data_IF_664785255726
#
_entry.id   IF_664785255726
#
_cell.length_a   1.000
_cell.length_b   1.000
_cell.length_c   1.000
_cell.angle_alpha   90.00
_cell.angle_beta   90.00
_cell.angle_gamma   90.00
#
_symmetry.space_group_name_H-M   'P 1'
#
loop_
_entity.id
_entity.type
_entity.pdbx_description
1 polymer ?
#
# COMPACT_ATOMS: atom_id res chain seq x y z
N UNK A 1 8.41 21.39 -0.20
CA UNK A 1 7.19 21.27 0.30
C UNK A 1 7.15 21.43 1.88
N UNK A 2 6.46 21.89 2.17
CA UNK A 2 5.90 21.86 3.95
C UNK A 2 5.86 20.65 4.35
N UNK A 3 6.04 20.07 5.38
CA UNK A 3 5.77 19.06 6.00
C UNK A 3 4.63 18.59 6.08
N UNK A 4 3.33 19.10 6.20
CA UNK A 4 2.05 19.12 5.86
C UNK A 4 1.82 18.73 4.51
N UNK A 5 2.11 19.53 3.72
CA UNK A 5 1.73 18.71 2.04
C UNK A 5 2.69 17.57 1.43
N UNK A 6 3.92 17.44 1.96
CA UNK A 6 4.61 15.85 2.61
C UNK A 6 3.55 15.00 2.40
N UNK A 7 3.24 15.13 3.95
CA UNK A 7 2.09 13.96 4.64
C UNK A 7 0.78 13.77 3.75
N UNK A 8 0.12 14.86 3.28
CA UNK A 8 -0.96 14.60 2.71
C UNK A 8 -0.51 14.41 1.13
N UNK A 9 0.29 14.35 0.32
CA UNK A 9 0.99 13.54 -1.10
C UNK A 9 1.25 12.25 -0.81
N UNK A 10 2.08 11.90 0.53
CA UNK A 10 2.19 10.27 0.97
C UNK A 10 1.00 9.71 1.09
N UNK A 11 0.24 10.22 2.03
CA UNK A 11 -1.28 9.43 1.83
C UNK A 11 -1.67 9.42 0.63
N UNK A 12 -1.88 10.41 -0.26
CA UNK A 12 -2.29 10.35 -1.18
C UNK A 12 -2.22 9.49 -2.28
N UNK A 13 -0.56 9.15 -2.53
CA UNK A 13 -0.41 8.03 -3.10
C UNK A 13 -0.44 6.85 -2.77
N UNK A 14 -1.14 6.52 -1.68
CA UNK A 14 -1.38 5.16 -0.94
C UNK A 14 -2.61 4.65 -1.58
N UNK A 15 -2.82 3.58 -2.53
CA UNK A 15 -3.61 3.03 -3.14
C UNK A 15 -3.71 1.23 -2.65
N UNK A 16 -3.04 0.84 -1.92
CA UNK A 16 -2.96 -0.29 -1.44
C UNK A 16 -1.84 -0.29 -0.72
N UNK A 17 -2.57 -0.94 1.13
CA UNK A 17 -1.60 -1.72 2.22
C UNK A 17 -1.83 -2.74 2.36
N UNK A 18 -0.85 -4.16 2.34
CA UNK A 18 -1.09 -5.57 2.44
C UNK A 18 -0.15 -6.19 3.71
N UNK A 19 -0.57 -7.05 3.98
CA UNK A 19 -0.02 -7.84 5.32
C UNK A 19 0.91 -8.67 4.06
N UNK A 20 2.30 -8.23 4.48
CA UNK A 20 3.46 -8.91 3.40
C UNK A 20 3.36 -10.37 3.76
N UNK A 21 2.87 -11.12 2.83
CA UNK A 21 3.12 -12.81 2.55
C UNK A 21 4.90 -12.80 2.28
N UNK A 22 5.45 -13.18 2.54
CA UNK A 22 7.14 -13.38 1.69
C UNK A 22 7.17 -14.23 0.57
N UNK A 23 5.72 -15.29 0.07
CA UNK A 23 5.71 -16.00 -1.41
C UNK A 23 5.23 -14.79 -2.07
N UNK A 24 4.54 -13.81 -2.14
CA UNK A 24 4.25 -13.07 -3.65
C UNK A 24 4.54 -11.62 -3.42
N UNK A 25 5.46 -10.89 -2.48
CA UNK A 25 5.79 -9.58 -2.55
C UNK A 25 5.10 -8.83 -4.31
N UNK A 26 4.63 -9.29 -5.47
CA UNK A 26 4.71 -8.36 -6.13
C UNK A 26 3.46 -9.48 -7.23
N UNK A 27 2.41 -10.24 -6.87
CA UNK A 27 1.80 -11.41 -7.25
C UNK A 27 1.15 -10.03 -8.24
N UNK A 28 0.68 -9.10 -8.20
CA UNK A 28 -0.25 -8.20 -8.56
C UNK A 28 0.39 -7.77 -9.82
N UNK A 29 1.94 -7.22 -9.99
CA UNK A 29 2.89 -6.45 -10.63
C UNK A 29 2.92 -7.85 -11.55
N UNK A 30 3.51 -8.85 -11.18
CA UNK A 30 2.84 -10.20 -12.66
C UNK A 30 2.17 -10.26 -13.38
N UNK A 31 1.02 -10.09 -12.53
CA UNK A 31 -0.33 -10.08 -13.16
C UNK A 31 -0.81 -8.87 -14.14
N UNK A 32 -0.09 -7.77 -13.67
CA UNK A 32 -0.13 -6.35 -14.57
C UNK A 32 0.78 -6.62 -15.67
N UNK A 33 2.15 -7.25 -15.67
CA UNK A 33 3.22 -7.09 -17.11
C UNK A 33 2.23 -8.41 -17.64
N UNK A 34 1.80 -9.24 -17.33
CA UNK A 34 0.82 -10.29 -18.49
C UNK A 34 0.03 -9.06 -19.33
N UNK A 35 -0.95 -8.18 -18.93
CA UNK A 35 -1.87 -7.64 -19.56
C UNK A 35 -1.15 -6.42 -19.94
N UNK A 36 0.41 -5.82 -19.67
CA UNK A 36 1.10 -4.83 -20.29
C UNK A 36 1.22 -5.76 -21.11
N UNK A 37 2.23 -6.88 -21.38
CA UNK A 37 3.02 -7.02 -22.44
C UNK A 37 1.78 -7.78 -23.69
N UNK A 38 0.51 -7.90 -23.50
CA UNK A 38 0.10 -8.51 -24.16
C UNK A 38 -1.10 -7.44 -24.71
N UNK A 39 -0.58 -6.06 -24.56
CA UNK A 39 -0.98 -5.05 -25.18
C UNK A 39 -2.74 -4.67 -24.48
N UNK A 40 -2.71 -4.91 -23.59
CA UNK A 40 -3.93 -5.22 -22.98
C UNK A 40 -4.01 -3.83 -21.84
N UNK A 41 -4.62 -2.28 -22.58
CA UNK A 41 -5.07 -1.63 -22.16
C UNK A 41 -5.80 -1.05 -21.22
N UNK A 42 -6.90 -2.22 -21.14
CA UNK A 42 -8.46 -2.18 -19.85
C UNK A 42 -8.40 -3.48 -19.26
N UNK A 43 -8.47 -3.70 -18.62
CA UNK A 43 -8.99 -4.72 -17.46
C UNK A 43 -10.44 -4.19 -16.43
N UNK A 44 -10.81 -5.54 -16.05
CA UNK A 44 -11.85 -5.57 -15.30
C UNK A 44 -11.41 -5.03 -13.31
N UNK A 45 -10.29 -5.59 -13.02
CA UNK A 45 -9.99 -5.52 -12.07
C UNK A 45 -9.64 -4.15 -11.65
N UNK A 46 -9.97 -3.42 -11.26
CA UNK A 46 -9.63 -2.05 -10.44
C UNK A 46 -8.28 -1.67 -9.72
N UNK A 47 -7.71 -3.02 -9.31
CA UNK A 47 -6.49 -2.83 -8.78
C UNK A 47 -5.67 -2.50 -10.04
N UNK A 48 -5.29 -4.22 -10.97
CA UNK A 48 -4.73 -3.83 -12.01
C UNK A 48 -4.78 -2.76 -12.86
N UNK A 49 -5.76 -2.06 -13.42
CA UNK A 49 -6.26 -0.90 -14.03
C UNK A 49 -5.50 -0.03 -13.55
N UNK A 50 -5.36 0.53 -12.50
CA UNK A 50 -4.70 1.22 -11.77
C UNK A 50 -3.23 1.28 -12.16
N UNK A 51 -2.31 0.02 -11.59
CA UNK A 51 -1.17 -0.10 -12.22
C UNK A 51 -0.65 0.26 -13.44
N UNK A 52 -1.74 -0.15 -14.22
CA UNK A 52 -1.44 -0.17 -15.55
C UNK A 52 -1.81 1.44 -16.33
N UNK A 53 -2.66 2.43 -15.59
CA UNK A 53 -2.55 3.65 -15.82
C UNK A 53 -1.31 4.56 -15.46
N UNK A 54 -0.94 4.11 -14.03
CA UNK A 54 0.30 4.30 -13.57
C UNK A 54 1.64 4.17 -14.72
N UNK A 55 2.10 2.86 -15.55
CA UNK A 55 2.71 2.83 -16.53
C UNK A 55 1.90 3.28 -17.59
N UNK A 56 1.18 3.60 -17.67
CA UNK A 56 0.88 4.57 -19.24
C UNK A 56 1.27 5.94 -18.94
N UNK A 57 1.30 6.64 -17.79
CA UNK A 57 1.68 8.12 -17.23
C UNK A 57 2.84 8.10 -17.30
N UNK A 58 3.91 6.69 -18.06
CA UNK A 58 5.49 6.43 -17.61
C UNK A 58 5.94 7.02 -16.08
N UNK A 59 5.01 6.53 -15.31
CA UNK A 59 5.32 6.10 -13.75
C UNK A 59 5.51 5.05 -13.77
N UNK A 60 6.23 4.50 -12.43
CA UNK A 60 6.24 3.39 -12.24
C UNK A 60 5.24 2.99 -10.72
N UNK A 61 5.55 1.50 -10.17
CA UNK A 61 4.74 1.74 -9.15
C UNK A 61 5.65 1.66 -8.21
N UNK A 62 5.30 2.33 -6.81
CA UNK A 62 6.72 1.96 -5.57
C UNK A 62 6.20 1.01 -4.49
N UNK A 63 6.31 -0.11 -4.13
CA UNK A 63 6.40 -1.06 -3.25
C UNK A 63 7.51 -0.92 -1.81
N UNK A 64 6.82 -0.04 -0.88
CA UNK A 64 7.17 0.24 0.23
C UNK A 64 7.17 -0.86 1.46
N UNK A 65 8.19 -1.53 1.55
CA UNK A 65 8.55 -2.65 2.74
C UNK A 65 8.74 -2.44 3.71
N UNK A 66 7.98 -1.86 4.99
CA UNK A 66 7.95 -1.46 5.88
C UNK A 66 7.50 -2.21 7.39
N UNK A 67 7.84 -2.40 8.83
CA UNK A 67 7.56 -3.50 9.50
C UNK A 67 8.13 -5.04 9.63
N UNK A 68 9.28 -5.10 9.41
CA UNK A 68 9.86 -6.23 8.78
C UNK A 68 9.84 -6.87 10.28
N UNK A 69 10.10 -8.21 10.50
CA UNK A 69 9.90 -9.45 11.51
C UNK A 69 9.10 -9.55 12.64
N UNK A 70 7.43 -9.16 11.96
CA UNK A 70 6.55 -9.10 12.74
C UNK A 70 5.86 -10.60 12.74
N UNK A 71 5.32 -10.75 13.85
CA UNK A 71 4.01 -11.78 14.05
C UNK A 71 2.96 -11.95 13.17
N UNK A 72 2.52 -13.01 12.94
CA UNK A 72 0.81 -12.76 11.60
C UNK A 72 -0.09 -12.08 12.18
N UNK A 73 -0.65 -12.53 13.62
CA UNK A 73 -1.20 -11.39 14.34
C UNK A 73 -0.96 -9.79 14.26
N UNK A 74 0.15 -9.37 14.49
CA UNK A 74 0.54 -8.28 14.54
C UNK A 74 0.62 -7.59 13.31
N UNK A 75 0.91 -8.38 11.92
CA UNK A 75 0.64 -7.78 10.52
C UNK A 75 -0.79 -7.46 10.44
N UNK A 76 -1.50 -8.63 10.68
CA UNK A 76 -2.70 -8.19 10.30
C UNK A 76 -3.48 -7.03 10.62
N UNK A 77 -3.09 -6.65 12.76
CA UNK A 77 -3.88 -5.73 13.20
C UNK A 77 -3.21 -4.08 12.91
N UNK A 78 -1.57 -4.12 12.48
CA UNK A 78 -1.28 -3.00 11.44
C UNK A 78 -1.73 -2.35 10.31
N UNK A 79 -2.32 -3.51 9.39
CA UNK A 79 -2.74 -3.12 8.01
C UNK A 79 -4.16 -3.12 8.55
N UNK A 80 -5.13 -3.84 9.54
CA UNK A 80 -6.16 -3.02 9.86
C UNK A 80 -6.11 -1.37 10.18
N UNK A 81 -5.50 -0.86 11.04
CA UNK A 81 -5.05 0.23 11.82
C UNK A 81 -4.94 1.44 10.26
N UNK A 82 -4.02 0.64 9.67
CA UNK A 82 -3.37 1.36 8.54
C UNK A 82 -4.59 1.87 7.42
N UNK A 83 -5.46 1.12 7.22
CA UNK A 83 -6.32 0.83 6.18
C UNK A 83 -7.34 1.83 6.69
N UNK A 84 -8.23 1.43 8.50
CA UNK A 84 -8.90 2.34 9.37
C UNK A 84 -8.55 3.97 9.27
N UNK A 85 -7.05 4.13 9.27
CA UNK A 85 -6.62 5.25 9.69
C UNK A 85 -6.83 6.32 7.97
N UNK A 86 -6.39 5.50 6.95
CA UNK A 86 -6.48 5.87 5.90
C UNK A 86 -7.85 6.66 5.31
N UNK A 87 -8.42 5.57 5.56
CA UNK A 87 -10.24 6.10 5.04
C UNK A 87 -10.56 6.90 3.76
N UNK A 88 -9.26 7.09 2.92
CA UNK A 88 -8.89 7.74 1.71
C UNK A 88 -9.97 6.91 0.90
N UNK A 89 -10.99 7.73 -0.18
CA UNK A 89 -11.57 7.31 -1.23
C UNK A 89 -10.07 6.58 -2.32
N UNK A 90 -9.40 6.72 -2.15
CA UNK A 90 -8.40 6.19 -3.13
C UNK A 90 -8.08 4.84 -2.82
N UNK A 91 -8.12 4.40 -1.74
CA UNK A 91 -7.59 2.82 -1.32
C UNK A 91 -8.56 1.90 -1.77
N UNK A 92 -7.91 1.11 -2.84
CA UNK A 92 -8.76 -0.02 -3.50
C UNK A 92 -8.27 -1.31 -2.86
N UNK A 93 -8.38 -1.14 -1.64
CA UNK A 93 -8.57 -2.73 -1.26
C UNK A 93 -9.78 -3.37 -1.24
N UNK A 94 -10.13 -4.16 -1.41
CA UNK A 94 -11.33 -5.44 -1.24
C UNK A 94 -11.55 -5.42 -0.13
N UNK A 95 -10.97 -5.63 0.67
CA UNK A 95 -11.37 -6.25 2.26
C UNK A 95 -10.45 -5.10 3.30
N UNK A 96 -12.04 -5.16 4.14
CA UNK A 96 -11.07 -4.20 5.36
C UNK A 96 -10.19 -5.27 6.57
N UNK A 97 -9.03 -4.62 6.85
CA UNK A 97 -8.84 -5.57 8.04
C UNK A 97 -8.73 -5.88 9.26
N UNK A 98 -8.64 -6.88 9.72
CA UNK A 98 -8.77 -7.68 11.00
C UNK A 98 -8.07 -7.27 12.37
N UNK A 99 -8.67 -6.36 13.20
CA UNK A 99 -7.73 -6.58 14.30
C UNK A 99 -8.04 -7.60 15.30
N UNK A 100 -6.63 -7.89 16.20
CA UNK A 100 -6.39 -8.72 16.66
C UNK A 100 -5.76 -8.36 18.12
N UNK A 101 -5.98 -9.10 19.10
CA UNK A 101 -4.76 -9.60 20.68
C UNK A 101 -5.80 -7.87 21.23
N UNK A 102 -5.05 -7.03 22.22
CA UNK A 102 -5.67 -6.01 22.96
C UNK A 102 -6.10 -4.71 21.83
N UNK A 103 -5.79 -4.93 20.56
CA UNK A 103 -6.51 -3.31 19.66
C UNK A 103 -7.60 -3.96 19.49
N UNK A 104 -8.11 -5.24 19.38
CA UNK A 104 -9.28 -5.79 19.24
C UNK A 104 -10.04 -5.31 20.50
N UNK A 105 -10.35 -4.58 21.44
CA UNK A 105 -10.70 -3.90 22.50
C UNK A 105 -10.86 -3.05 22.67
N UNK A 106 -9.93 -1.87 21.48
CA UNK A 106 -9.63 -0.40 21.21
C UNK A 106 -11.10 0.48 21.05
N UNK A 107 -11.29 1.83 21.23
CA UNK A 107 -12.16 2.15 20.72
C UNK A 107 -11.57 2.50 19.11
N UNK A 108 -12.45 3.04 18.79
CA UNK A 108 -12.26 3.32 17.14
C UNK A 108 -11.08 4.62 16.96
N UNK A 109 -11.16 5.26 17.48
CA UNK A 109 -10.10 6.51 17.79
C UNK A 109 -8.51 5.97 18.16
N UNK A 110 -8.38 4.90 19.42
CA UNK A 110 -7.03 4.91 19.65
C UNK A 110 -6.43 3.80 17.88
N UNK A 111 -7.50 2.69 17.46
CA UNK A 111 -7.30 2.00 16.36
C UNK A 111 -7.02 2.97 15.38
N UNK A 112 -7.07 4.29 14.89
CA UNK A 112 -7.10 5.29 14.20
C UNK A 112 -5.99 5.90 14.37
N UNK A 113 -5.47 6.12 16.01
CA UNK A 113 -4.74 6.78 16.29
C UNK A 113 -2.91 5.99 15.79
N UNK A 114 -3.18 4.22 16.22
CA UNK A 114 -2.52 3.65 15.88
C UNK A 114 -2.00 3.46 14.44
N UNK A 115 -3.18 3.41 13.05
CA UNK A 115 -2.94 3.51 11.56
C UNK A 115 -1.76 5.00 11.78
N UNK A 116 -2.50 5.88 11.84
CA UNK A 116 -1.80 7.37 11.53
C UNK A 116 -0.83 7.58 12.12
N UNK A 117 0.07 6.94 12.84
CA UNK A 117 1.42 6.23 13.65
C UNK A 117 2.03 5.66 12.96
N UNK A 118 1.73 4.58 11.94
CA UNK A 118 2.14 3.41 11.41
C UNK A 118 2.39 4.14 10.11
N UNK A 119 1.11 5.46 9.16
CA UNK A 119 1.52 5.72 8.06
C UNK A 119 2.62 6.73 8.37
N UNK A 120 3.18 7.69 9.87
CA UNK A 120 3.64 8.46 9.26
C UNK A 120 4.90 8.01 9.74
N UNK A 121 5.35 6.75 10.27
CA UNK A 121 6.80 6.08 10.01
C UNK A 121 6.85 5.72 9.02
N UNK A 122 6.33 5.36 8.36
CA UNK A 122 6.39 4.50 6.60
C UNK A 122 6.59 5.69 5.85
N UNK A 123 5.94 6.71 6.02
CA UNK A 123 7.00 8.28 5.24
C UNK A 123 7.99 8.45 5.46
N UNK A 124 8.30 8.25 6.73
CA UNK A 124 9.61 8.39 7.70
C UNK A 124 10.67 7.83 6.73
N UNK A 125 10.36 6.63 6.59
CA UNK A 125 10.99 5.04 5.86
C UNK A 125 11.42 5.64 4.35
N UNK A 126 10.32 5.72 3.75
CA UNK A 126 10.19 6.43 2.77
C UNK A 126 11.12 7.18 2.39
N UNK A 127 11.01 8.39 3.05
CA UNK A 127 11.99 9.87 2.70
C UNK A 127 13.43 9.79 3.51
N UNK A 128 13.35 8.22 3.54
CA UNK A 128 15.02 7.81 3.92
C UNK A 128 15.37 7.13 3.25
N UNK A 129 14.66 5.91 2.64
CA UNK A 129 14.93 5.07 1.74
C UNK A 129 15.49 5.56 0.43
N UNK A 130 14.22 6.84 -0.31
CA UNK A 130 14.07 7.27 -1.63
C UNK A 130 13.47 6.35 -2.14
N UNK A 131 13.01 6.73 -3.31
CA UNK A 131 11.84 5.93 -4.49
C UNK A 131 12.88 5.34 -5.32
N UNK A 132 12.10 4.45 -5.32
CA UNK A 132 11.91 3.16 -6.42
C UNK A 132 10.88 2.55 -7.14
N UNK A 133 10.60 3.56 -8.56
CA UNK A 133 9.42 2.96 -9.20
C UNK A 133 9.76 1.45 -9.74
N UNK A 134 8.63 0.72 -10.26
CA UNK A 134 8.46 -0.47 -10.45
C UNK A 134 8.06 -0.31 -12.42
N UNK A 135 9.03 -0.72 -13.20
CA UNK A 135 8.18 -0.18 -14.49
C UNK A 135 7.81 -1.40 -14.85
N UNK A 136 6.74 -2.16 -16.07
CA UNK A 136 7.00 -3.38 -16.49
C UNK A 136 8.63 -3.73 -16.87
N UNK A 137 9.46 -3.02 -17.13
CA UNK A 137 10.71 -3.58 -17.89
C UNK A 137 11.23 -3.99 -16.64
N UNK A 138 11.19 -3.80 -15.01
CA UNK A 138 11.45 -4.16 -14.08
C UNK A 138 11.31 -5.53 -13.26
N UNK A 139 10.12 -6.20 -13.73
CA UNK A 139 9.60 -7.13 -13.22
C UNK A 139 9.90 -8.65 -13.93
N UNK A 140 10.53 -9.51 -13.67
CA UNK A 140 10.83 -10.38 -14.60
C UNK A 140 9.84 -11.66 -13.90
#
# INVERSE_FOLDING_TARGET
MPPTEVWKTFLESIFYVGKGKRARPYSHLYDAVKLWNAGMINDSNKKLQHILDIWKADLGVICLHVFQNVIPVEAYTREAAMIAALKLKNLRNNILGQFYGTPLTWSAQQQNKLGVALLYKAMMIFLNEGERQLKPSDIN
#
